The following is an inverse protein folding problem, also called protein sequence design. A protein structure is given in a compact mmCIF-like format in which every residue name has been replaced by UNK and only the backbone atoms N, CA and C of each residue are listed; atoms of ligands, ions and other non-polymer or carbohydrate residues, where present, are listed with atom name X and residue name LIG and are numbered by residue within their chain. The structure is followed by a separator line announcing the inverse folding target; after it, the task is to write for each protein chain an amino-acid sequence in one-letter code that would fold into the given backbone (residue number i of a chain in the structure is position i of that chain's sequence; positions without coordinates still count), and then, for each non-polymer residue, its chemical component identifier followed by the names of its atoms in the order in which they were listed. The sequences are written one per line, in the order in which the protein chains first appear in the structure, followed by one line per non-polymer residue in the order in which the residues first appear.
data_IF_879387930149
#
_entry.id   IF_879387930149
#
_cell.length_a   1.000
_cell.length_b   1.000
_cell.length_c   1.000
_cell.angle_alpha   90.00
_cell.angle_beta   90.00
_cell.angle_gamma   90.00
#
_symmetry.space_group_name_H-M   'P 1'
#
loop_
_entity.id
_entity.type
_entity.pdbx_description
1 polymer ?
#
# COMPACT_ATOMS: atom_id res chain seq x y z
N UNK A 1 12.62 19.22 16.27
CA UNK A 1 13.54 18.29 17.03
C UNK A 1 14.16 18.09 15.57
N UNK A 2 15.51 17.13 15.65
CA UNK A 2 16.07 16.45 14.25
C UNK A 2 15.11 15.01 13.85
N UNK A 3 14.62 15.25 12.91
CA UNK A 3 13.94 14.17 12.28
C UNK A 3 15.12 12.97 11.95
N UNK A 4 15.05 12.10 12.44
CA UNK A 4 15.82 10.81 12.98
C UNK A 4 15.83 10.04 10.80
N UNK A 5 16.69 10.44 10.54
CA UNK A 5 17.24 10.54 8.98
C UNK A 5 17.05 8.62 8.91
N UNK A 6 16.09 8.28 7.68
CA UNK A 6 15.52 7.12 6.92
C UNK A 6 16.67 6.50 6.25
N UNK A 7 18.06 7.32 6.37
CA UNK A 7 19.49 6.68 5.10
C UNK A 7 19.93 5.50 5.29
N UNK A 8 19.83 5.10 6.58
CA UNK A 8 20.22 4.01 6.58
C UNK A 8 19.27 2.76 6.46
N UNK A 9 18.30 2.95 6.54
CA UNK A 9 17.23 1.84 6.60
C UNK A 9 17.13 1.02 5.06
N UNK A 10 18.01 1.33 3.72
CA UNK A 10 17.91 0.66 2.70
C UNK A 10 19.14 -0.15 2.99
N UNK A 11 20.13 0.17 3.12
CA UNK A 11 21.13 -0.80 3.55
C UNK A 11 21.04 -1.91 4.75
N UNK A 12 20.12 -1.80 5.59
CA UNK A 12 19.86 -2.05 6.68
C UNK A 12 18.85 -3.72 6.26
N UNK A 13 18.22 -3.21 4.99
CA UNK A 13 17.63 -4.26 4.61
C UNK A 13 18.16 -5.12 3.12
N UNK A 14 18.98 -4.41 2.74
CA UNK A 14 20.15 -4.88 1.88
C UNK A 14 21.11 -6.05 2.55
N UNK A 15 21.10 -6.07 3.61
CA UNK A 15 21.97 -6.29 4.24
C UNK A 15 20.87 -7.79 5.01
N UNK A 16 19.71 -7.63 5.65
CA UNK A 16 18.82 -8.48 5.81
C UNK A 16 18.34 -9.58 4.89
N UNK A 17 18.58 -8.81 3.42
CA UNK A 17 18.03 -9.84 2.39
C UNK A 17 19.35 -10.81 1.90
N UNK A 18 20.16 -10.21 2.05
CA UNK A 18 21.61 -11.14 2.01
C UNK A 18 21.78 -12.06 3.00
N UNK A 19 21.33 -12.14 4.35
CA UNK A 19 21.46 -12.98 5.71
C UNK A 19 19.71 -12.95 6.33
N UNK A 20 18.83 -13.64 5.52
CA UNK A 20 17.96 -13.93 6.50
C UNK A 20 17.67 -14.66 7.45
N UNK A 21 18.14 -14.98 8.64
CA UNK A 21 18.11 -15.53 9.54
C UNK A 21 18.50 -15.28 10.82
N UNK A 22 18.05 -16.16 11.97
CA UNK A 22 17.86 -15.98 13.47
C UNK A 22 18.83 -15.18 13.69
N UNK A 23 20.11 -15.32 13.51
CA UNK A 23 21.13 -14.70 14.21
C UNK A 23 21.32 -13.90 13.62
N UNK A 24 20.70 -13.48 12.39
CA UNK A 24 21.09 -11.81 11.74
C UNK A 24 20.41 -11.08 12.63
N UNK A 25 19.18 -11.54 12.99
CA UNK A 25 18.50 -10.68 14.07
C UNK A 25 18.44 -10.64 15.43
N UNK A 26 19.40 -11.23 15.90
CA UNK A 26 20.11 -11.45 17.31
C UNK A 26 20.75 -10.35 17.14
N UNK A 27 21.90 -10.63 16.40
CA UNK A 27 22.59 -9.48 15.80
C UNK A 27 22.28 -8.04 15.93
N UNK A 28 21.29 -8.20 14.80
CA UNK A 28 21.08 -6.60 14.35
C UNK A 28 19.72 -6.01 14.72
N UNK A 29 19.09 -6.24 15.86
CA UNK A 29 17.74 -5.77 16.21
C UNK A 29 17.63 -4.55 17.17
N UNK A 30 19.16 -4.21 17.54
CA UNK A 30 18.99 -2.91 17.92
C UNK A 30 19.35 -1.80 16.86
N UNK A 31 19.93 -2.50 15.98
CA UNK A 31 20.56 -1.71 14.68
C UNK A 31 18.91 -0.91 14.28
N UNK A 32 18.24 -2.80 13.98
CA UNK A 32 16.91 -2.11 13.16
C UNK A 32 15.98 -0.75 13.77
N UNK A 33 15.84 -1.25 15.54
CA UNK A 33 14.83 0.13 16.18
C UNK A 33 15.70 1.24 15.52
N UNK A 34 16.96 1.45 16.03
CA UNK A 34 17.30 2.86 15.94
C UNK A 34 17.37 3.49 14.49
N UNK A 35 17.80 2.48 13.44
CA UNK A 35 18.13 3.37 12.00
C UNK A 35 17.03 2.73 10.77
N UNK A 36 15.92 1.63 11.38
CA UNK A 36 14.71 1.60 10.67
C UNK A 36 13.29 1.84 11.36
N UNK A 37 13.29 1.66 12.36
CA UNK A 37 11.82 1.89 13.29
C UNK A 37 11.12 2.83 13.72
N UNK A 38 12.29 3.28 14.46
CA UNK A 38 12.05 4.86 15.20
C UNK A 38 12.56 5.54 14.31
N UNK A 39 13.07 5.80 13.27
CA UNK A 39 12.84 7.07 12.06
C UNK A 39 11.26 6.61 11.15
N UNK A 40 11.05 5.41 10.67
CA UNK A 40 10.16 5.19 9.91
C UNK A 40 8.56 6.14 10.89
N UNK A 41 8.57 5.41 12.48
CA UNK A 41 7.36 5.97 13.03
C UNK A 41 7.79 7.90 13.09
N UNK A 42 8.99 7.87 13.36
CA UNK A 42 8.87 9.38 13.25
C UNK A 42 8.51 10.10 12.16
N UNK A 43 9.19 9.79 10.55
CA UNK A 43 8.52 10.09 9.27
C UNK A 43 7.01 10.44 9.44
N UNK A 44 5.99 9.08 9.70
CA UNK A 44 4.59 8.58 10.02
C UNK A 44 4.45 9.98 10.72
N UNK A 45 4.56 10.15 12.04
CA UNK A 45 4.05 11.36 12.96
C UNK A 45 4.54 12.56 12.32
N UNK A 46 5.98 12.95 11.51
CA UNK A 46 6.07 14.56 10.76
C UNK A 46 4.91 14.44 9.94
N UNK A 47 4.74 13.96 8.98
CA UNK A 47 3.58 13.89 8.09
C UNK A 47 2.11 13.77 8.83
N UNK A 48 1.59 14.56 10.01
CA UNK A 48 0.78 14.71 10.35
C UNK A 48 0.19 13.83 11.19
N UNK A 49 0.41 12.15 11.13
CA UNK A 49 -0.23 11.02 11.34
C UNK A 49 -0.31 10.76 12.35
N UNK A 50 -1.54 10.20 13.07
CA UNK A 50 -0.93 9.59 14.76
C UNK A 50 -1.19 8.23 14.13
N UNK A 51 0.57 8.24 14.72
CA UNK A 51 0.95 6.52 14.31
C UNK A 51 0.48 5.33 15.30
N UNK A 52 -0.75 5.78 16.17
CA UNK A 52 -1.24 4.92 16.95
C UNK A 52 -2.72 4.49 16.02
N UNK A 53 -3.41 5.07 15.57
CA UNK A 53 -4.01 4.52 14.35
C UNK A 53 -3.34 3.50 12.66
N UNK A 54 -2.10 3.15 13.40
CA UNK A 54 -1.22 2.80 12.03
C UNK A 54 -1.45 1.17 12.61
N UNK A 55 -1.66 0.39 12.07
CA UNK A 55 -1.04 -0.83 11.84
C UNK A 55 0.47 -0.96 11.25
N UNK A 56 1.48 -0.82 11.97
CA UNK A 56 2.69 -1.19 11.98
C UNK A 56 2.74 -2.45 11.81
N UNK A 57 3.47 -3.26 10.82
CA UNK A 57 3.97 -4.45 10.07
C UNK A 57 5.22 -5.21 11.44
N UNK A 58 4.99 -6.02 11.80
CA UNK A 58 6.12 -6.86 12.78
C UNK A 58 7.38 -7.28 11.80
N UNK A 59 8.38 -7.25 12.34
CA UNK A 59 9.48 -7.56 11.36
C UNK A 59 9.35 -9.23 11.07
N UNK A 60 8.91 -9.69 11.76
CA UNK A 60 8.99 -11.75 11.52
C UNK A 60 7.70 -12.21 10.71
N UNK A 61 7.94 -12.61 9.65
CA UNK A 61 7.28 -13.27 8.80
C UNK A 61 6.48 -15.03 9.29
N UNK A 62 5.19 -15.12 9.12
CA UNK A 62 5.05 -16.41 9.05
C UNK A 62 5.70 -17.04 8.18
N UNK A 63 6.05 -18.33 8.74
CA UNK A 63 6.72 -19.14 7.70
C UNK A 63 6.39 -20.51 7.54
N UNK A 64 5.13 -20.48 9.19
CA UNK A 64 4.17 -21.89 8.27
C UNK A 64 3.91 -22.42 7.15
N UNK A 65 3.55 -21.14 6.74
CA UNK A 65 3.01 -21.83 4.92
C UNK A 65 3.47 -21.07 4.45
N UNK A 66 5.30 -20.94 4.25
CA UNK A 66 6.06 -20.14 3.13
C UNK A 66 7.84 -21.40 3.19
N UNK A 67 7.60 -22.46 3.02
CA UNK A 67 8.57 -23.02 3.04
C UNK A 67 10.09 -22.05 2.23
N UNK A 68 10.94 -22.15 2.90
CA UNK A 68 12.12 -21.54 1.71
C UNK A 68 12.37 -20.08 1.73
N UNK A 69 11.68 -19.63 2.83
CA UNK A 69 11.25 -18.03 2.74
C UNK A 69 12.21 -17.57 3.85
N UNK A 70 12.83 -16.78 4.20
CA UNK A 70 13.64 -16.59 5.44
C UNK A 70 13.00 -16.17 6.54
N UNK A 71 12.74 -16.09 7.79
CA UNK A 71 11.90 -15.39 9.12
C UNK A 71 11.72 -13.89 9.10
N UNK A 72 12.40 -13.21 8.38
CA UNK A 72 12.39 -11.82 8.11
C UNK A 72 11.41 -11.03 7.15
N UNK A 73 10.43 -10.64 6.99
CA UNK A 73 10.62 -9.33 6.04
C UNK A 73 11.61 -8.35 5.77
N UNK A 74 11.66 -8.26 4.48
CA UNK A 74 12.92 -7.34 4.15
C UNK A 74 12.04 -5.98 3.93
N UNK A 75 11.04 -5.56 4.24
CA UNK A 75 10.56 -4.44 4.49
C UNK A 75 9.80 -3.78 5.84
N UNK A 76 9.99 -2.74 6.51
CA UNK A 76 8.70 -2.39 7.30
C UNK A 76 7.52 -1.52 6.67
N UNK A 77 6.30 -1.67 6.71
CA UNK A 77 5.18 -1.48 6.31
C UNK A 77 4.17 -1.41 7.13
N UNK A 78 3.56 0.12 7.32
CA UNK A 78 2.42 0.57 7.72
C UNK A 78 1.47 0.23 6.98
N UNK A 79 0.20 0.32 7.84
CA UNK A 79 -1.15 0.80 6.80
C UNK A 79 -2.32 1.12 8.20
N UNK A 80 -2.54 2.68 7.42
CA UNK A 80 -3.87 2.99 7.92
C UNK A 80 -5.11 2.64 7.40
N UNK A 81 -6.22 2.33 7.91
CA UNK A 81 -7.84 2.10 7.43
C UNK A 81 -8.80 2.96 7.76
N UNK A 82 -9.55 3.83 6.77
CA UNK A 82 -10.31 4.54 7.22
C UNK A 82 -11.33 3.71 7.28
N UNK A 83 -12.50 4.55 7.82
CA UNK A 83 -13.90 4.23 8.18
C UNK A 83 -14.74 3.66 7.12
N UNK A 84 -14.30 4.19 5.52
CA UNK A 84 -14.90 4.37 4.52
C UNK A 84 -14.19 2.75 3.80
N UNK A 85 -13.72 2.34 4.16
CA UNK A 85 -12.87 1.23 3.98
C UNK A 85 -11.37 1.49 3.12
N UNK A 86 -11.44 2.56 2.86
CA UNK A 86 -10.07 3.17 1.93
C UNK A 86 -8.85 3.19 3.00
N UNK A 87 -7.83 2.88 2.15
CA UNK A 87 -6.49 3.29 3.13
C UNK A 87 -5.41 4.02 2.44
N UNK A 88 -4.38 4.25 3.73
CA UNK A 88 -3.29 5.07 3.33
C UNK A 88 -1.75 3.74 3.57
N UNK A 89 -0.93 3.53 2.96
CA UNK A 89 0.16 2.53 2.90
C UNK A 89 1.92 3.20 2.74
N UNK A 90 2.65 3.03 3.97
CA UNK A 90 3.57 3.42 3.70
C UNK A 90 4.95 2.68 4.02
N UNK A 91 6.00 1.78 2.94
CA UNK A 91 6.73 1.05 3.08
C UNK A 91 8.44 1.94 3.29
N UNK A 92 9.31 1.31 3.92
CA UNK A 92 11.09 1.12 3.67
C UNK A 92 11.30 0.01 3.28
N UNK A 93 12.05 -0.05 2.34
CA UNK A 93 12.51 -1.43 1.89
C UNK A 93 14.19 -1.36 1.35
N UNK A 94 14.78 -1.82 0.60
CA UNK A 94 16.32 -1.60 0.19
C UNK A 94 16.11 -0.74 -1.50
N UNK A 95 15.19 -0.51 -1.59
CA UNK A 95 14.75 0.23 -3.05
C UNK A 95 14.23 1.84 -2.59
N UNK A 96 14.55 1.96 -1.24
CA UNK A 96 14.03 3.41 -0.54
C UNK A 96 12.23 3.13 0.11
N UNK A 97 11.60 4.45 -0.18
CA UNK A 97 10.24 4.48 0.58
C UNK A 97 9.34 4.35 -0.73
N UNK A 98 8.56 3.70 -0.12
CA UNK A 98 7.00 3.88 -0.95
C UNK A 98 6.15 4.14 -0.15
N UNK A 99 5.02 4.63 -0.99
CA UNK A 99 3.71 5.15 -0.25
C UNK A 99 2.83 4.74 -1.23
N UNK A 100 1.25 4.36 -1.05
CA UNK A 100 0.38 4.28 -1.88
C UNK A 100 -1.24 4.21 -0.99
N UNK A 101 -2.21 5.32 -1.58
CA UNK A 101 -3.70 4.87 -1.17
C UNK A 101 -4.69 4.13 -2.32
N UNK A 102 -5.71 3.71 -1.46
CA UNK A 102 -6.87 2.98 -2.19
C UNK A 102 -7.45 1.96 -1.70
N UNK A 103 -7.86 0.66 -2.41
CA UNK A 103 -8.24 -0.29 -1.70
C UNK A 103 -7.37 -1.54 -2.28
N UNK A 104 -6.57 -2.06 -1.99
CA UNK A 104 -5.44 -2.76 -2.14
C UNK A 104 -6.19 -4.47 -2.07
N UNK A 105 -7.36 -4.91 -2.09
CA UNK A 105 -8.25 -5.89 -1.60
C UNK A 105 -9.53 -5.85 -1.63
N UNK A 106 -10.34 -5.88 -2.48
CA UNK A 106 -11.52 -6.27 -2.55
C UNK A 106 -12.27 -7.00 -1.91
N UNK A 107 -12.96 -7.38 -0.72
CA UNK A 107 -13.75 -7.77 -0.06
C UNK A 107 -14.91 -9.17 -1.29
N UNK A 108 -15.86 -10.00 -0.99
CA UNK A 108 -16.44 -10.06 -2.24
C UNK A 108 -18.26 -9.09 -2.35
N UNK A 109 -18.04 -8.32 -1.09
CA UNK A 109 -19.47 -7.53 -1.35
C UNK A 109 -18.50 -6.27 -1.76
N UNK A 110 -17.72 -5.99 -1.60
CA UNK A 110 -16.66 -4.69 -2.61
C UNK A 110 -16.22 -4.56 -3.60
N UNK A 111 -16.30 -6.49 -4.26
CA UNK A 111 -15.88 -6.57 -5.09
C UNK A 111 -17.04 -6.53 -6.18
N UNK A 112 -18.21 -6.98 -6.00
CA UNK A 112 -19.74 -6.39 -6.50
C UNK A 112 -20.17 -5.48 -6.47
N UNK A 113 -19.98 -4.31 -5.73
CA UNK A 113 -20.28 -3.01 -5.65
C UNK A 113 -19.58 -2.25 -6.85
N UNK A 114 -18.23 -2.70 -6.42
CA UNK A 114 -17.02 -2.15 -7.75
C UNK A 114 -17.23 -2.29 -9.16
N UNK A 115 -17.43 -3.83 -9.35
CA UNK A 115 -18.13 -4.12 -10.83
C UNK A 115 -19.51 -3.65 -10.81
N UNK A 116 -20.13 -3.39 -10.31
CA UNK A 116 -21.51 -2.90 -10.71
C UNK A 116 -20.86 -1.63 -10.76
N UNK A 117 -20.19 -0.34 -10.21
CA UNK A 117 -20.08 0.84 -10.50
C UNK A 117 -19.16 0.75 -11.88
N UNK A 118 -18.03 0.18 -12.03
CA UNK A 118 -17.35 0.52 -13.44
C UNK A 118 -17.89 0.01 -13.96
N UNK A 119 -19.37 -1.06 -14.62
CA UNK A 119 -19.56 -1.18 -15.50
C UNK A 119 -20.76 -0.03 -15.75
N UNK A 120 -21.35 1.08 -14.83
CA UNK A 120 -22.14 1.89 -14.81
C UNK A 120 -21.90 3.44 -14.89
N UNK A 121 -22.78 3.86 -15.14
CA UNK A 121 -21.97 5.99 -15.10
C UNK A 121 -21.52 6.11 -14.35
N UNK A 122 -20.73 5.71 -12.98
CA UNK A 122 -19.50 5.98 -12.17
C UNK A 122 -18.34 5.78 -12.51
N UNK A 123 -18.16 4.48 -13.71
CA UNK A 123 -16.85 3.70 -14.65
C UNK A 123 -16.31 5.54 -15.13
N UNK A 124 -17.29 6.35 -15.58
CA UNK A 124 -16.44 7.64 -16.27
C UNK A 124 -15.72 8.57 -15.14
N UNK A 125 -16.18 8.49 -13.78
CA UNK A 125 -15.64 9.17 -12.88
C UNK A 125 -13.95 8.38 -12.63
N UNK A 126 -14.21 7.26 -12.66
CA UNK A 126 -13.25 6.70 -12.14
C UNK A 126 -12.18 6.86 -13.06
N UNK A 127 -12.50 6.59 -14.13
CA UNK A 127 -11.50 7.18 -14.98
C UNK A 127 -10.84 8.40 -14.96
N UNK A 128 -11.69 9.30 -14.73
CA UNK A 128 -10.74 10.69 -14.20
C UNK A 128 -10.21 10.85 -12.90
N UNK A 129 -10.45 10.36 -12.21
CA UNK A 129 -9.87 10.34 -11.08
C UNK A 129 -8.25 9.34 -11.35
N UNK A 130 -8.71 8.35 -11.79
CA UNK A 130 -7.06 7.45 -12.33
C UNK A 130 -6.03 8.95 -13.08
N UNK A 131 -6.81 9.01 -14.20
CA UNK A 131 -6.07 10.02 -14.67
C UNK A 131 -5.34 11.70 -14.05
N UNK A 132 -6.08 11.93 -13.12
CA UNK A 132 -5.87 13.00 -12.22
C UNK A 132 -4.83 12.38 -11.05
N UNK A 133 -5.10 11.31 -10.68
CA UNK A 133 -3.55 10.43 -10.04
C UNK A 133 -2.17 10.58 -10.87
N UNK A 134 -2.33 9.94 -12.24
CA UNK A 134 -1.43 10.22 -12.94
C UNK A 134 -0.39 11.57 -13.53
N UNK A 135 -2.09 11.73 -13.17
CA UNK A 135 -0.92 13.83 -13.76
C UNK A 135 -0.48 14.70 -12.47
N UNK A 136 -0.91 13.65 -11.32
CA UNK A 136 0.01 14.15 -10.00
C UNK A 136 1.12 13.54 -9.83
N UNK A 137 1.61 12.19 -10.52
CA UNK A 137 2.73 11.67 -10.48
C UNK A 137 2.48 10.41 -9.82
N UNK A 138 1.49 9.63 -9.64
CA UNK A 138 1.07 8.92 -8.81
C UNK A 138 1.16 7.43 -10.08
N UNK A 139 1.58 6.46 -10.03
CA UNK A 139 1.12 5.26 -10.51
C UNK A 139 0.02 4.95 -10.16
N UNK A 140 -0.89 3.94 -11.40
CA UNK A 140 -1.87 2.54 -10.92
C UNK A 140 -1.63 1.79 -10.79
N UNK A 141 -2.14 1.01 -10.19
CA UNK A 141 -1.73 -0.47 -10.63
C UNK A 141 -2.83 -1.48 -9.96
N UNK A 142 -3.22 -2.25 -10.19
CA UNK A 142 -4.24 -3.76 -9.45
C UNK A 142 -3.87 -3.73 -8.56
N UNK A 143 -4.54 -4.01 -7.32
CA UNK A 143 -4.33 -4.71 -5.78
C UNK A 143 -4.11 -5.96 -5.57
N UNK A 144 -4.12 -6.70 -4.62
CA UNK A 144 -3.65 -7.90 -4.17
C UNK A 144 -5.37 -8.74 -4.73
N UNK A 145 -5.61 -9.78 -4.85
CA UNK A 145 -4.49 -11.05 -5.85
C UNK A 145 -4.45 -10.66 -7.31
N UNK A 146 -3.62 -11.07 -7.88
CA UNK A 146 -3.60 -10.69 -9.47
C UNK A 146 -4.79 -10.46 -10.90
N UNK A 147 -5.19 -9.46 -10.69
CA UNK A 147 -6.19 -9.62 -12.34
C UNK A 147 -6.49 -10.61 -12.41
N UNK A 148 -8.13 -10.96 -12.81
CA UNK A 148 -8.47 -12.36 -13.59
C UNK A 148 -7.85 -12.06 -15.16
N UNK A 149 -7.93 -13.47 -15.76
CA UNK A 149 -7.00 -13.38 -16.68
C UNK A 149 -8.38 -12.94 -18.12
N UNK A 150 -9.70 -13.00 -17.41
CA UNK A 150 -10.93 -13.11 -18.11
C UNK A 150 -11.67 -11.75 -17.72
N UNK A 151 -12.48 -11.18 -18.44
CA UNK A 151 -13.48 -10.24 -17.47
C UNK A 151 -14.67 -10.77 -17.03
N UNK A 152 -15.34 -10.58 -16.04
CA UNK A 152 -16.55 -11.92 -15.41
C UNK A 152 -17.66 -12.19 -16.41
N UNK A 153 -17.81 -12.73 -15.84
CA UNK A 153 -19.66 -13.68 -16.83
C UNK A 153 -19.93 -12.72 -16.85
N UNK A 154 -21.07 -12.48 -17.87
CA UNK A 154 -22.06 -11.24 -18.19
C UNK A 154 -21.31 -9.79 -18.41
N UNK A 155 -20.41 -9.63 -18.59
CA UNK A 155 -19.68 -8.36 -18.73
C UNK A 155 -19.31 -8.87 -20.18
N UNK A 156 -19.19 -7.24 -21.10
CA UNK A 156 -18.91 -7.43 -22.60
C UNK A 156 -17.23 -7.64 -22.53
N UNK A 157 -17.04 -8.22 -23.26
CA UNK A 157 -14.70 -8.23 -23.26
C UNK A 157 -14.68 -7.10 -24.09
N UNK A 158 -15.23 -6.62 -24.85
CA UNK A 158 -15.31 -5.08 -25.20
C UNK A 158 -15.22 -3.77 -24.48
N UNK A 159 -15.79 -4.03 -23.39
CA UNK A 159 -16.04 -3.01 -21.95
C UNK A 159 -14.53 -2.17 -22.58
N UNK A 160 -15.16 -0.86 -22.50
CA UNK A 160 -13.60 0.61 -22.74
C UNK A 160 -13.13 0.36 -20.88
N UNK A 161 -13.73 -0.24 -20.13
CA UNK A 161 -13.09 -0.86 -18.60
C UNK A 161 -12.62 -2.08 -18.28
N UNK A 162 -13.16 -2.74 -19.64
CA UNK A 162 -12.22 -4.25 -19.20
C UNK A 162 -11.37 -4.39 -18.28
N UNK A 163 -10.14 -3.83 -18.53
CA UNK A 163 -9.02 -4.35 -17.47
C UNK A 163 -9.59 -3.52 -15.92
N UNK A 164 -10.40 -2.98 -15.33
CA UNK A 164 -10.67 -2.54 -14.54
C UNK A 164 -11.73 -3.70 -13.90
N UNK A 165 -12.36 -4.51 -14.30
CA UNK A 165 -13.63 -5.22 -14.17
C UNK A 165 -12.32 -6.40 -13.97
N UNK A 166 -11.53 -6.57 -14.11
CA UNK A 166 -10.81 -7.43 -13.70
C UNK A 166 -9.68 -7.32 -12.84
N UNK A 167 -10.08 -6.34 -11.79
CA UNK A 167 -9.39 -6.19 -10.96
C UNK A 167 -9.79 -6.54 -9.80
N UNK A 168 -8.91 -6.96 -8.92
CA UNK A 168 -9.50 -7.19 -7.51
C UNK A 168 -9.34 -6.21 -6.19
N UNK A 169 -8.70 -4.89 -6.54
CA UNK A 169 -8.18 -4.14 -5.84
C UNK A 169 -7.56 -2.87 -6.46
N UNK A 170 -6.94 -1.64 -6.16
CA UNK A 170 -6.80 -0.19 -7.12
C UNK A 170 -6.12 0.59 -5.44
N UNK A 171 -4.99 0.53 -6.63
CA UNK A 171 -4.01 1.66 -5.59
C UNK A 171 -3.16 2.58 -6.40
N UNK A 172 -3.03 4.11 -6.09
CA UNK A 172 -2.22 5.00 -6.47
C UNK A 172 -0.95 4.70 -5.03
N UNK A 173 -0.17 4.60 -6.24
CA UNK A 173 1.16 4.54 -5.67
C UNK A 173 2.40 5.01 -6.56
N UNK A 174 3.53 5.58 -5.47
CA UNK A 174 4.86 6.06 -6.03
C UNK A 174 5.93 5.63 -5.02
N UNK A 175 7.32 5.41 -5.70
CA UNK A 175 8.21 5.34 -5.24
C UNK A 175 9.50 6.22 -5.23
N UNK A 176 10.25 6.43 -3.96
CA UNK A 176 10.94 7.81 -3.52
C UNK A 176 12.08 6.49 -3.28
N UNK A 177 12.98 6.50 -4.26
CA UNK A 177 14.25 5.90 -4.39
C UNK A 177 15.41 5.83 -3.51
N UNK A 178 15.78 7.38 -3.30
CA UNK A 178 16.44 8.30 -2.64
C UNK A 178 15.60 9.03 -1.27
N UNK A 179 16.22 8.62 -0.43
CA UNK A 179 15.57 9.21 0.80
C UNK A 179 15.83 10.58 0.85
N UNK A 180 14.88 11.73 0.37
CA UNK A 180 15.53 13.36 0.03
C UNK A 180 15.27 14.05 1.66
N UNK A 181 15.30 15.64 1.49
CA UNK A 181 15.39 15.90 2.56
C UNK A 181 13.33 16.54 3.03
N UNK A 182 12.65 15.98 2.09
CA UNK A 182 11.68 16.22 2.89
C UNK A 182 10.62 14.87 2.46
N UNK A 183 11.10 13.72 3.22
CA UNK A 183 10.29 12.27 2.88
C UNK A 183 9.15 12.65 3.53
N UNK A 184 8.27 13.10 4.48
CA UNK A 184 6.97 13.71 4.94
C UNK A 184 5.90 14.25 4.10
N UNK A 185 6.60 15.31 3.44
CA UNK A 185 5.71 16.23 2.35
C UNK A 185 5.69 15.15 1.07
N UNK A 186 6.86 14.42 0.72
CA UNK A 186 6.42 13.60 -0.58
C UNK A 186 5.25 12.64 -0.20
N UNK A 187 5.77 11.83 1.07
CA UNK A 187 4.27 10.81 1.75
C UNK A 187 3.23 11.78 1.64
N UNK A 188 2.82 12.80 2.14
CA UNK A 188 1.21 13.45 1.98
C UNK A 188 1.18 13.88 0.64
N UNK A 189 2.33 14.52 -0.13
CA UNK A 189 1.52 14.33 -2.07
C UNK A 189 1.14 13.08 -2.58
N UNK A 190 1.83 12.26 -2.17
CA UNK A 190 1.62 10.59 -2.67
C UNK A 190 0.12 10.12 -2.59
N UNK A 191 0.28 10.30 -1.41
CA UNK A 191 -1.36 9.78 -0.81
C UNK A 191 -2.34 11.08 -1.49
N UNK A 192 -2.28 12.30 -1.16
CA UNK A 192 -3.51 13.14 -1.80
C UNK A 192 -3.48 12.96 -3.55
N UNK A 193 -2.56 12.76 -4.19
CA UNK A 193 -2.72 12.55 -5.76
C UNK A 193 -3.74 11.56 -5.46
N UNK A 194 -3.36 10.35 -4.82
CA UNK A 194 -4.84 9.09 -4.72
C UNK A 194 -6.31 9.68 -4.08
N UNK A 195 -6.35 10.76 -4.05
CA UNK A 195 -7.54 11.50 -3.05
C UNK A 195 -8.72 11.55 -3.80
N UNK A 196 -8.38 11.38 -5.33
CA UNK A 196 -9.95 11.42 -5.96
C UNK A 196 -10.38 10.23 -6.36
N UNK A 197 -9.25 9.33 -6.19
CA UNK A 197 -9.58 7.97 -6.43
C UNK A 197 -10.03 7.11 -4.69
N UNK A 198 -9.82 7.32 -3.89
CA UNK A 198 -10.07 7.34 -2.44
C UNK A 198 -11.34 7.94 -2.28
N UNK A 199 -12.14 8.99 -2.67
CA UNK A 199 -13.32 9.35 -2.38
C UNK A 199 -14.33 8.56 -3.62
N UNK A 200 -13.73 8.27 -4.74
CA UNK A 200 -14.66 7.65 -5.37
C UNK A 200 -14.74 6.22 -4.78
N UNK A 201 -13.82 5.29 -4.26
CA UNK A 201 -14.15 4.18 -3.89
C UNK A 201 -14.68 4.23 -2.50
N UNK A 202 -14.85 5.16 -1.61
CA UNK A 202 -15.71 5.70 -0.72
C UNK A 202 -16.82 5.69 -0.63
N UNK A 203 -17.28 6.34 -1.79
CA UNK A 203 -18.79 6.75 -2.78
C UNK A 203 -19.55 5.27 -2.60
N UNK A 204 -18.98 4.66 -3.85
CA UNK A 204 -19.44 3.70 -4.56
C UNK A 204 -19.25 1.90 -4.35
N UNK A 205 -18.04 1.63 -3.43
CA UNK A 205 -17.44 0.55 -3.08
C UNK A 205 -17.87 0.49 -1.18
N UNK A 206 -17.21 1.30 -0.68
CA UNK A 206 -17.08 1.86 0.81
C UNK A 206 -16.59 0.51 1.64
N UNK A 207 -16.24 0.68 2.62
CA UNK A 207 -16.19 -0.26 3.64
C UNK A 207 -17.30 -2.04 3.63
N UNK A 208 -16.31 -2.96 3.55
CA UNK A 208 -16.62 -4.20 3.58
C UNK A 208 -18.04 -4.41 4.93
N UNK A 209 -18.83 -5.37 4.50
CA UNK A 209 -19.90 -5.73 5.58
C UNK A 209 -19.72 -7.08 6.21
N UNK A 210 -18.43 -7.56 5.74
CA UNK A 210 -18.21 -9.17 5.69
C UNK A 210 -17.24 -8.98 6.97
N UNK A 211 -17.64 -10.18 7.62
CA UNK A 211 -16.77 -10.25 8.84
C UNK A 211 -15.82 -10.83 8.37
N UNK A 212 -14.45 -10.56 8.93
CA UNK A 212 -13.24 -11.38 8.20
C UNK A 212 -12.80 -12.43 9.32
N UNK A 213 -13.56 -13.51 8.48
CA UNK A 213 -13.10 -14.63 8.54
C UNK A 213 -11.32 -14.92 9.00
N UNK A 214 -11.37 -14.97 10.42
CA UNK A 214 -9.85 -15.39 11.05
C UNK A 214 -8.79 -16.72 10.40
#
# INVERSE_FOLDING_TARGET
MLSQSLSGAPAWFTACAADNTREFWTLRRDDYHRTVREPFLALLSDAGQDVQTWRVYRPHRDTRFSPGVGPLKTFLGALCVAADGTGRYAQIDARGLLASSGLPYLAADQLKRWRTAVVGQPGEDITAAIEAAQRAGASIKSGYPEPLRRVPRGVDPHHPRADLLRWKGIEAWDRLAEVDDDPAGWLLRTWDAGGQLCRWLAHHVGATSLSRTR
#
